data_IF_667762355461
#
_entry.id   IF_667762355461
#
_cell.length_a   1.000
_cell.length_b   1.000
_cell.length_c   1.000
_cell.angle_alpha   90.00
_cell.angle_beta   90.00
_cell.angle_gamma   90.00
#
_symmetry.space_group_name_H-M   'P 1'
#
loop_
_entity.id
_entity.type
_entity.pdbx_description
1 polymer ?
#
# COMPACT_ATOMS: atom_id res chain seq x y z
N UNK A 1 -14.54 -36.54 -7.11
CA UNK A 1 -13.84 -36.53 -6.94
C UNK A 1 -13.42 -35.50 -7.19
N UNK A 2 -13.34 -35.71 -7.05
CA UNK A 2 -12.52 -35.75 -7.21
C UNK A 2 -11.88 -36.08 -7.73
N UNK A 3 -11.64 -36.85 -7.40
CA UNK A 3 -11.11 -37.04 -7.60
C UNK A 3 -10.30 -38.01 -7.76
N UNK A 4 -10.17 -37.98 -7.46
CA UNK A 4 -9.42 -38.47 -7.99
C UNK A 4 -8.90 -38.71 -8.50
N UNK A 5 -8.84 -38.75 -8.38
CA UNK A 5 -8.18 -38.60 -8.95
C UNK A 5 -7.24 -38.73 -8.70
N UNK A 6 -7.27 -38.88 -8.33
CA UNK A 6 -6.44 -39.19 -7.92
C UNK A 6 -5.95 -39.08 -7.34
N UNK A 7 -5.95 -39.58 -6.90
CA UNK A 7 -5.72 -40.03 -6.40
C UNK A 7 -5.67 -39.85 -5.53
N UNK A 8 -5.86 -40.44 -5.23
CA UNK A 8 -5.34 -40.12 -4.14
C UNK A 8 -4.79 -39.97 -3.20
N UNK A 9 -5.42 -40.28 -2.38
CA UNK A 9 -4.97 -39.65 -1.52
C UNK A 9 -3.63 -39.31 -1.54
N UNK A 10 -3.71 -38.82 -1.79
CA UNK A 10 -2.04 -38.72 -2.09
C UNK A 10 -1.04 -37.17 -1.31
N UNK A 11 0.36 -37.69 -1.02
CA UNK A 11 1.03 -36.73 -0.34
C UNK A 11 1.06 -35.59 -0.97
N UNK A 12 1.67 -35.79 -2.62
CA UNK A 12 1.55 -34.33 -2.85
C UNK A 12 0.59 -33.93 -3.94
N UNK A 13 -0.62 -34.22 -3.82
CA UNK A 13 -1.95 -33.50 -3.77
C UNK A 13 -2.32 -32.47 -2.39
N UNK A 14 -1.94 -32.60 -1.01
CA UNK A 14 -1.44 -31.75 -0.49
C UNK A 14 -0.52 -30.76 -0.62
N UNK A 15 0.71 -30.95 -1.54
CA UNK A 15 1.82 -30.07 -1.32
C UNK A 15 1.15 -28.62 -2.68
N UNK A 16 0.52 -29.37 -3.57
CA UNK A 16 -0.24 -28.70 -4.61
C UNK A 16 -1.38 -27.69 -4.33
N UNK A 17 -2.00 -27.89 -3.07
CA UNK A 17 -2.88 -26.97 -2.56
C UNK A 17 -1.81 -25.89 -1.73
N UNK A 18 -0.89 -26.50 -1.30
CA UNK A 18 0.29 -25.72 -0.48
C UNK A 18 0.34 -24.20 -1.05
N UNK A 19 1.25 -24.58 -2.19
CA UNK A 19 1.77 -23.82 -3.22
C UNK A 19 0.64 -22.72 -3.52
N UNK A 20 -0.58 -23.63 -3.79
CA UNK A 20 -2.09 -22.78 -4.51
C UNK A 20 -2.34 -21.64 -2.94
N UNK A 21 -2.52 -22.33 -2.20
CA UNK A 21 -2.05 -21.05 -1.42
C UNK A 21 -1.32 -20.06 -1.14
N UNK A 22 0.08 -20.57 -0.94
CA UNK A 22 1.07 -19.49 -1.26
C UNK A 22 1.05 -18.61 -2.52
N UNK A 23 0.73 -18.80 -3.56
CA UNK A 23 0.60 -18.26 -4.80
C UNK A 23 -0.48 -17.06 -4.31
N UNK A 24 -1.57 -17.82 -4.02
CA UNK A 24 -2.80 -16.99 -3.43
C UNK A 24 -2.57 -15.80 -2.67
N UNK A 25 -1.83 -15.83 -1.26
CA UNK A 25 -1.55 -14.74 -0.56
C UNK A 25 -0.29 -13.99 -0.84
N UNK A 26 0.27 -14.36 -1.90
CA UNK A 26 1.42 -13.40 -2.53
C UNK A 26 0.85 -12.52 -3.12
N UNK A 27 -0.31 -12.87 -3.87
CA UNK A 27 -1.44 -12.34 -4.54
C UNK A 27 -2.04 -11.08 -4.29
N UNK A 28 -2.35 -11.70 -3.00
CA UNK A 28 -3.17 -10.58 -2.09
C UNK A 28 -2.39 -9.45 -1.66
N UNK A 29 -1.15 -10.03 -1.09
CA UNK A 29 -0.06 -8.78 -0.73
C UNK A 29 0.27 -7.96 -1.69
N UNK A 30 0.02 -8.42 -2.95
CA UNK A 30 0.36 -7.47 -4.63
C UNK A 30 -0.34 -6.84 -4.76
N UNK A 31 -1.59 -7.34 -4.48
CA UNK A 31 -3.11 -6.37 -4.70
C UNK A 31 -3.20 -5.38 -3.55
N UNK A 32 -2.71 -5.52 -2.27
CA UNK A 32 -2.57 -4.69 -1.15
C UNK A 32 -1.66 -3.42 -1.26
N UNK A 33 -0.57 -4.05 -1.80
CA UNK A 33 0.38 -2.71 -1.86
C UNK A 33 0.28 -1.50 -3.15
N UNK A 34 -0.70 -2.31 -4.27
CA UNK A 34 -1.06 -1.86 -5.75
C UNK A 34 -2.12 -1.34 -4.89
N UNK A 35 -3.17 -1.75 -4.20
CA UNK A 35 -4.36 -0.31 -3.77
C UNK A 35 -3.71 0.83 -2.82
N UNK A 36 -2.61 0.65 -2.02
CA UNK A 36 -2.02 1.44 -0.90
C UNK A 36 -1.57 2.92 -2.33
N UNK A 37 -0.50 2.12 -2.96
CA UNK A 37 0.05 3.17 -3.87
C UNK A 37 -1.01 3.82 -4.63
N UNK A 38 -2.16 3.42 -5.19
CA UNK A 38 -3.18 4.14 -6.20
C UNK A 38 -4.04 5.05 -4.99
N UNK A 39 -4.25 4.39 -3.82
CA UNK A 39 -5.11 5.12 -3.03
C UNK A 39 -3.87 6.41 -2.40
N UNK A 40 -2.65 6.41 -2.48
CA UNK A 40 -1.42 7.88 -2.30
C UNK A 40 -2.21 8.69 -3.36
N UNK A 41 -2.19 8.13 -4.63
CA UNK A 41 -2.28 9.00 -5.80
C UNK A 41 -3.83 9.44 -6.06
N UNK A 42 -4.51 9.03 -5.44
CA UNK A 42 -5.91 9.51 -5.42
C UNK A 42 -6.15 10.55 -4.15
N UNK A 43 -5.42 9.86 -3.28
CA UNK A 43 -5.41 11.07 -1.87
C UNK A 43 -4.67 12.93 -2.40
N UNK A 44 -3.57 12.33 -3.25
CA UNK A 44 -2.76 13.54 -3.61
C UNK A 44 -3.46 14.45 -4.62
N UNK A 45 -4.32 13.60 -5.71
CA UNK A 45 -5.29 14.56 -6.79
C UNK A 45 -6.02 15.07 -6.25
N UNK A 46 -6.52 14.39 -4.83
CA UNK A 46 -7.96 15.50 -4.18
C UNK A 46 -7.23 16.49 -3.36
N UNK A 47 -6.30 16.36 -3.15
CA UNK A 47 -5.83 17.91 -2.77
C UNK A 47 -5.59 18.65 -3.68
N UNK A 48 -5.04 18.44 -4.47
CA UNK A 48 -4.36 19.26 -5.60
C UNK A 48 -5.64 19.80 -6.08
N UNK A 49 -6.79 18.96 -6.26
CA UNK A 49 -8.06 19.59 -6.99
C UNK A 49 -8.96 20.00 -5.98
N UNK A 50 -9.51 19.53 -4.46
CA UNK A 50 -10.39 20.09 -3.80
C UNK A 50 -9.40 21.57 -2.65
N UNK A 51 -8.35 21.04 -2.37
CA UNK A 51 -7.35 22.08 -1.16
C UNK A 51 -8.10 21.47 -0.19
N UNK A 52 -8.51 22.96 0.29
CA UNK A 52 -9.44 22.70 1.85
C UNK A 52 -10.55 21.87 1.93
N UNK A 53 -11.22 22.32 0.57
CA UNK A 53 -12.27 21.35 1.17
C UNK A 53 -12.56 19.69 0.69
N UNK A 54 -11.29 19.24 0.94
CA UNK A 54 -11.39 17.89 0.96
C UNK A 54 -10.73 17.89 2.81
N UNK A 55 -10.60 18.92 3.27
CA UNK A 55 -10.09 18.46 4.78
C UNK A 55 -11.84 18.80 5.48
N UNK A 56 -12.66 19.69 4.82
CA UNK A 56 -13.89 19.97 5.44
C UNK A 56 -15.28 18.89 5.20
N UNK A 57 -14.91 17.91 4.30
CA UNK A 57 -15.63 16.92 4.19
C UNK A 57 -15.40 15.42 4.60
N UNK A 58 -13.85 15.43 4.92
CA UNK A 58 -13.14 14.06 5.53
C UNK A 58 -13.13 13.87 6.58
N UNK A 59 -13.14 12.89 7.27
CA UNK A 59 -12.51 12.43 8.58
C UNK A 59 -11.00 13.10 8.76
N UNK A 60 -10.88 13.95 10.04
CA UNK A 60 -9.68 14.74 9.84
C UNK A 60 -8.45 13.67 10.35
N UNK A 61 -8.59 12.70 11.33
CA UNK A 61 -7.48 11.71 11.28
C UNK A 61 -7.51 10.98 10.21
N UNK A 62 -8.40 10.45 9.27
CA UNK A 62 -7.99 9.97 8.15
C UNK A 62 -7.18 10.34 7.07
N UNK A 63 -7.32 11.82 7.21
CA UNK A 63 -6.74 12.30 6.57
C UNK A 63 -5.17 12.73 6.66
N UNK A 64 -5.15 12.92 8.00
CA UNK A 64 -3.51 12.59 8.56
C UNK A 64 -2.66 11.40 8.44
N UNK A 65 -3.67 10.43 8.69
CA UNK A 65 -3.05 9.06 8.26
C UNK A 65 -2.50 9.35 6.71
N UNK A 66 -3.32 9.50 5.91
CA UNK A 66 -2.71 9.66 4.53
C UNK A 66 -1.79 10.48 4.11
N UNK A 67 -1.92 11.57 4.83
CA UNK A 67 -0.79 12.74 4.50
C UNK A 67 0.48 11.85 5.32
N UNK A 68 0.72 11.06 6.17
CA UNK A 68 1.82 10.49 6.56
C UNK A 68 2.38 9.55 5.50
N UNK A 69 1.19 8.66 4.78
CA UNK A 69 1.58 7.06 3.87
C UNK A 69 2.48 7.83 3.00
N UNK A 70 1.08 9.03 2.16
CA UNK A 70 2.06 9.55 1.16
C UNK A 70 3.28 10.40 1.10
N UNK A 71 3.33 10.87 2.22
CA UNK A 71 4.98 11.10 2.41
C UNK A 71 5.70 10.67 2.39
N UNK A 72 5.77 9.29 3.18
CA UNK A 72 6.58 8.00 3.22
C UNK A 72 6.33 7.70 1.45
N UNK A 73 5.65 7.25 1.40
CA UNK A 73 5.64 7.10 -0.34
C UNK A 73 6.62 7.78 -1.25
N UNK A 74 6.42 8.99 -1.51
CA UNK A 74 6.68 10.18 -2.57
C UNK A 74 8.23 10.77 -1.53
N UNK A 75 8.46 10.79 -0.54
CA UNK A 75 10.19 10.04 -0.05
C UNK A 75 10.86 9.11 -0.68
N UNK A 76 10.20 8.14 -0.70
CA UNK A 76 10.92 6.48 -0.79
C UNK A 76 10.88 6.72 -2.49
N UNK A 77 10.86 7.49 -3.38
CA UNK A 77 10.10 7.31 -4.37
C UNK A 77 11.28 8.28 -5.07
N UNK A 78 11.91 9.08 -4.31
CA UNK A 78 12.23 10.39 -4.59
C UNK A 78 11.26 11.56 -5.24
N UNK A 79 10.27 11.96 -4.86
CA UNK A 79 9.17 12.75 -6.06
C UNK A 79 8.94 13.66 -5.14
N UNK A 80 10.39 14.38 -4.74
CA UNK A 80 10.39 15.74 -4.09
C UNK A 80 9.60 16.46 -3.96
N UNK A 81 8.74 16.92 -5.15
CA UNK A 81 8.23 17.87 -5.56
C UNK A 81 6.99 17.58 -4.67
N UNK A 82 6.25 16.34 -5.30
CA UNK A 82 4.80 16.19 -4.96
C UNK A 82 5.21 15.84 -3.01
N UNK A 83 6.20 15.97 -2.43
CA UNK A 83 6.55 15.89 -0.56
C UNK A 83 6.38 17.18 -0.18
N UNK A 84 7.43 18.78 -1.60
CA UNK A 84 6.99 19.89 -1.06
C UNK A 84 5.69 20.27 -1.08
N UNK A 85 4.44 19.34 -2.17
CA UNK A 85 3.07 20.49 -2.21
C UNK A 85 2.59 19.65 -1.00
N UNK A 86 2.74 18.78 -0.17
CA UNK A 86 2.32 18.31 0.55
C UNK A 86 2.72 18.96 2.13
N UNK A 87 3.92 19.23 2.40
CA UNK A 87 4.58 20.20 3.15
C UNK A 87 3.96 21.83 3.21
N UNK A 88 3.38 22.31 2.32
CA UNK A 88 2.91 23.76 2.04
C UNK A 88 1.52 23.45 2.69
N UNK A 89 0.83 22.40 1.97
CA UNK A 89 -0.75 21.98 2.56
C UNK A 89 -1.20 22.27 3.70
N UNK A 90 -0.05 21.31 4.01
CA UNK A 90 0.18 21.16 5.67
C UNK A 90 0.10 22.57 6.71
N UNK A 91 1.27 23.15 6.15
CA UNK A 91 1.43 24.59 6.76
C UNK A 91 0.29 25.54 6.68
N UNK A 92 -0.21 25.29 5.31
CA UNK A 92 -1.50 26.34 5.50
C UNK A 92 -2.63 26.36 6.10
N UNK A 93 -2.99 24.58 6.15
CA UNK A 93 -4.04 24.35 6.02
C UNK A 93 -4.22 23.29 7.27
N UNK A 94 -3.19 22.95 8.11
CA UNK A 94 -3.41 22.43 9.15
C UNK A 94 -2.33 22.15 10.04
N UNK A 95 -1.84 23.58 10.24
CA UNK A 95 -0.62 24.21 10.55
C UNK A 95 0.21 23.24 12.03
N UNK A 96 -0.88 23.03 12.93
CA UNK A 96 -0.34 22.31 14.03
C UNK A 96 -0.17 20.84 13.64
N UNK A 97 -0.69 20.48 12.50
CA UNK A 97 -0.10 18.90 12.66
C UNK A 97 1.19 18.46 11.79
N UNK A 98 1.87 17.89 12.80
CA UNK A 98 3.29 17.31 12.47
C UNK A 98 3.41 16.16 11.65
N UNK A 99 3.76 16.18 10.34
CA UNK A 99 4.08 15.24 9.68
C UNK A 99 5.06 14.28 9.78
N UNK A 100 4.38 13.06 10.20
CA UNK A 100 5.37 12.12 10.28
C UNK A 100 4.92 10.87 9.69
N UNK A 101 6.43 10.30 8.36
CA UNK A 101 5.94 9.41 7.48
C UNK A 101 5.53 8.23 8.15
N UNK A 102 5.21 7.53 7.22
CA UNK A 102 4.53 5.97 8.00
C UNK A 102 5.52 5.13 7.23
N UNK A 103 6.72 5.13 7.90
CA UNK A 103 7.78 4.04 6.87
C UNK A 103 7.36 2.98 7.39
N UNK A 104 6.57 2.42 7.95
CA UNK A 104 6.01 0.61 8.61
C UNK A 104 5.29 0.50 7.30
N UNK A 105 4.97 1.31 6.88
CA UNK A 105 4.02 0.74 5.50
C UNK A 105 4.86 0.53 3.79
N UNK A 106 5.80 1.17 4.08
CA UNK A 106 7.68 1.38 3.15
C UNK A 106 7.49 -0.19 3.28
N UNK A 107 8.51 -0.77 4.49
CA UNK A 107 8.85 -1.44 5.23
C UNK A 107 7.80 -2.67 4.38
N UNK A 108 6.76 -2.24 4.76
CA UNK A 108 6.13 -3.81 4.37
C UNK A 108 5.63 -3.87 2.73
N UNK A 109 5.79 -3.04 2.16
CA UNK A 109 5.66 -3.27 0.77
C UNK A 109 7.15 -3.53 0.01
N UNK A 110 8.38 -3.13 0.96
CA UNK A 110 9.18 -3.69 0.43
C UNK A 110 9.61 -4.96 0.69
N UNK A 111 9.28 -5.58 1.79
CA UNK A 111 9.16 -6.82 2.21
C UNK A 111 8.13 -7.66 1.01
N UNK A 112 7.36 -7.16 0.66
CA UNK A 112 6.41 -7.71 -0.36
C UNK A 112 7.17 -8.15 -1.71
N UNK A 113 7.75 -7.28 -1.84
CA UNK A 113 8.53 -7.16 -3.05
C UNK A 113 9.85 -8.19 -2.96
N UNK A 114 10.45 -8.10 -1.84
CA UNK A 114 11.66 -9.03 -1.82
C UNK A 114 10.78 -10.45 -1.81
N UNK A 115 9.64 -10.71 -1.65
CA UNK A 115 8.99 -12.02 -1.32
C UNK A 115 9.13 -12.66 -3.12
N UNK A 116 8.58 -11.40 -3.55
CA UNK A 116 8.68 -11.63 -5.03
C UNK A 116 10.06 -12.00 -5.79
N UNK A 117 10.65 -11.19 -5.66
CA UNK A 117 12.03 -11.43 -6.28
C UNK A 117 12.45 -12.43 -5.86
N UNK A 118 12.35 -12.97 -4.49
CA UNK A 118 12.97 -14.16 -4.01
C UNK A 118 12.55 -15.60 -4.50
N UNK A 119 11.25 -15.65 -5.24
CA UNK A 119 11.06 -16.64 -6.04
C UNK A 119 11.65 -16.75 -7.37
N UNK A 120 12.06 -15.50 -7.73
CA UNK A 120 12.79 -15.85 -8.89
C UNK A 120 14.04 -16.39 -9.34
N UNK A 121 14.65 -16.40 -7.45
CA UNK A 121 16.25 -17.11 -7.57
C UNK A 121 15.76 -18.44 -7.21
#
# INVERSE_FOLDING_TARGET
>A
MFDDERDDDHPYFGDDIRKKIKTTQQRMREASVRDFVEGCYLAYGMLHVRGAEALENGDPDAIKIAINRMMALFLHEEQYERCAFIKSFVEKHIPDFEIQPDWKVIEDMEEVKSLSDGTKS
#
